data_IF_705380131577
#
_entry.id   IF_705380131577
#
_cell.length_a   1.000
_cell.length_b   1.000
_cell.length_c   1.000
_cell.angle_alpha   90.00
_cell.angle_beta   90.00
_cell.angle_gamma   90.00
#
_symmetry.space_group_name_H-M   'P 1'
#
loop_
_entity.id
_entity.type
_entity.pdbx_description
1 polymer ?
#
# COMPACT_ATOMS: atom_id res chain seq x y z
N UNK A 1 2.06 25.76 -26.27
CA UNK A 1 3.52 24.57 -26.03
C UNK A 1 3.76 24.36 -24.49
N UNK A 2 3.65 22.60 -24.35
CA UNK A 2 3.31 21.81 -23.65
C UNK A 2 4.92 21.68 -23.02
N UNK A 3 4.34 22.35 -21.56
CA UNK A 3 5.88 21.63 -21.51
C UNK A 3 5.89 20.42 -20.56
N UNK A 4 6.46 19.64 -20.70
CA UNK A 4 6.71 17.85 -20.17
C UNK A 4 7.84 18.27 -19.10
N UNK A 5 6.79 17.53 -17.80
CA UNK A 5 7.27 17.47 -16.88
C UNK A 5 8.26 16.43 -16.75
N UNK A 6 9.53 17.13 -16.43
CA UNK A 6 10.51 15.55 -16.49
C UNK A 6 9.81 14.24 -15.60
N UNK A 7 10.20 13.21 -16.51
CA UNK A 7 9.85 12.06 -16.02
C UNK A 7 10.21 11.43 -14.82
N UNK A 8 9.94 10.93 -13.86
CA UNK A 8 10.97 10.37 -12.86
C UNK A 8 11.57 9.03 -13.11
N UNK A 9 12.48 8.96 -13.36
CA UNK A 9 13.54 7.43 -13.66
C UNK A 9 13.21 6.69 -12.07
N UNK A 10 12.68 5.31 -12.43
CA UNK A 10 12.64 4.32 -11.15
C UNK A 10 13.94 4.09 -10.78
N UNK A 11 14.07 4.43 -9.25
CA UNK A 11 15.65 3.87 -8.83
C UNK A 11 15.39 2.64 -8.65
N UNK A 12 16.03 1.76 -9.02
CA UNK A 12 16.81 0.58 -8.86
C UNK A 12 17.02 0.41 -7.38
N UNK A 13 17.16 1.16 -6.16
CA UNK A 13 18.10 1.08 -4.58
C UNK A 13 16.34 0.62 -4.06
N UNK A 14 15.27 1.55 -4.67
CA UNK A 14 14.37 1.44 -4.17
C UNK A 14 12.73 0.25 -4.42
N UNK A 15 13.40 -0.62 -5.46
CA UNK A 15 12.67 -1.77 -6.68
C UNK A 15 11.18 -0.88 -6.62
N UNK A 16 11.06 0.35 -7.42
CA UNK A 16 9.93 1.03 -7.61
C UNK A 16 9.15 0.50 -9.09
N UNK A 17 7.97 -0.02 -8.69
CA UNK A 17 7.14 -0.50 -9.71
C UNK A 17 5.54 0.54 -9.57
N UNK A 18 5.47 1.54 -11.00
CA UNK A 18 4.37 1.99 -10.58
C UNK A 18 3.11 1.44 -11.28
N UNK A 19 2.38 1.59 -10.52
CA UNK A 19 1.06 0.49 -10.88
C UNK A 19 0.61 1.93 -11.59
N UNK A 20 0.22 1.14 -12.83
CA UNK A 20 -0.90 1.99 -14.41
C UNK A 20 -1.85 1.41 -14.69
N UNK A 21 -2.32 0.49 -14.45
CA UNK A 21 -3.29 0.31 -14.70
C UNK A 21 -4.74 0.49 -13.99
N UNK A 22 -5.54 1.57 -14.92
CA UNK A 22 -6.38 1.80 -14.39
C UNK A 22 -7.71 0.60 -13.97
N UNK A 23 -7.76 -0.29 -14.34
CA UNK A 23 -8.25 -1.73 -13.72
C UNK A 23 -8.54 -2.44 -13.04
N UNK A 24 -6.89 -2.27 -12.23
CA UNK A 24 -6.28 -2.38 -11.36
C UNK A 24 -6.53 -2.31 -9.87
N UNK A 25 -6.23 -0.32 -10.38
CA UNK A 25 -6.78 0.58 -9.29
C UNK A 25 -8.02 0.60 -8.84
N UNK A 26 -9.07 0.27 -10.02
CA UNK A 26 -9.80 0.67 -9.65
C UNK A 26 -10.61 -0.77 -8.86
N UNK A 27 -9.64 -1.63 -8.81
CA UNK A 27 -9.99 -3.27 -8.53
C UNK A 27 -10.24 -3.32 -7.01
N UNK A 28 -8.66 -2.16 -6.56
CA UNK A 28 -8.35 -2.14 -5.46
C UNK A 28 -8.94 -1.26 -4.88
N UNK A 29 -9.71 -0.40 -5.32
CA UNK A 29 -10.63 0.90 -4.60
C UNK A 29 -11.90 -0.12 -4.30
N UNK A 30 -12.14 -0.56 -5.04
CA UNK A 30 -13.48 -1.64 -5.00
C UNK A 30 -13.25 -1.90 -4.14
N UNK A 31 -12.42 -2.89 -3.74
CA UNK A 31 -12.20 -3.80 -2.48
C UNK A 31 -11.62 -3.27 -1.09
N UNK A 32 -11.42 -1.81 -0.88
CA UNK A 32 -11.38 -1.16 -0.17
C UNK A 32 -12.73 -0.64 0.15
N UNK A 33 -13.82 0.00 -0.47
CA UNK A 33 -14.55 1.00 -0.44
C UNK A 33 -14.48 1.88 0.06
N UNK A 34 -13.31 3.02 0.56
CA UNK A 34 -13.33 4.26 0.92
C UNK A 34 -14.59 5.35 1.35
N UNK A 35 -14.92 5.52 2.46
CA UNK A 35 -15.91 6.53 2.66
C UNK A 35 -15.67 7.68 3.55
N UNK A 36 -15.68 8.86 3.95
CA UNK A 36 -15.44 9.98 3.99
C UNK A 36 -15.36 9.72 5.52
N UNK A 37 -15.71 8.91 6.78
CA UNK A 37 -15.56 8.67 8.02
C UNK A 37 -14.03 7.81 7.97
N UNK A 38 -13.45 7.81 6.54
CA UNK A 38 -12.40 6.31 7.11
C UNK A 38 -10.74 7.48 6.70
N UNK A 39 -9.95 6.62 7.91
CA UNK A 39 -8.78 6.92 7.81
C UNK A 39 -8.13 6.06 7.28
N UNK A 40 -6.78 6.34 5.77
CA UNK A 40 -6.17 5.67 5.03
C UNK A 40 -5.16 6.26 5.47
N UNK A 41 -4.10 5.29 5.41
CA UNK A 41 -2.76 5.44 5.39
C UNK A 41 -1.69 4.48 4.02
N UNK A 42 -1.31 4.97 3.11
CA UNK A 42 -0.55 4.64 1.92
C UNK A 42 0.31 4.96 1.98
N UNK A 43 1.63 3.23 2.22
CA UNK A 43 2.42 3.60 2.04
C UNK A 43 3.16 3.36 0.71
N UNK A 44 4.26 4.46 0.32
CA UNK A 44 5.05 4.52 -0.72
C UNK A 44 4.03 4.89 -1.89
N UNK A 45 3.40 5.85 -2.14
CA UNK A 45 2.22 6.17 -2.53
C UNK A 45 3.10 6.61 -4.01
N UNK A 46 4.02 6.57 -4.83
CA UNK A 46 5.07 6.52 -5.90
C UNK A 46 4.71 7.68 -7.05
N UNK A 47 3.97 7.37 -7.78
CA UNK A 47 3.68 8.16 -8.95
C UNK A 47 2.39 9.07 -8.36
N UNK A 48 1.76 8.86 -7.39
CA UNK A 48 0.36 8.83 -6.57
C UNK A 48 -1.03 8.43 -7.50
N UNK A 49 -0.86 6.93 -8.15
CA UNK A 49 -1.62 6.60 -8.81
C UNK A 49 -3.01 6.45 -8.16
N UNK A 50 -2.83 5.08 -6.70
CA UNK A 50 -3.94 4.56 -6.24
C UNK A 50 -4.42 6.32 -4.76
N UNK A 51 -3.34 6.85 -4.73
CA UNK A 51 -3.61 8.31 -4.09
C UNK A 51 -4.86 8.79 -4.68
N UNK A 52 -4.45 9.53 -6.07
CA UNK A 52 -5.78 9.77 -6.91
C UNK A 52 -7.23 9.27 -6.86
N UNK A 53 -6.92 7.87 -6.81
CA UNK A 53 -8.46 7.04 -6.90
C UNK A 53 -8.98 6.95 -5.33
N UNK A 54 -8.33 7.20 -4.29
CA UNK A 54 -8.69 7.43 -2.91
C UNK A 54 -9.02 8.14 -2.36
N UNK A 55 -8.45 9.66 -3.10
CA UNK A 55 -8.70 10.55 -2.25
C UNK A 55 -10.26 11.15 -3.01
N UNK A 56 -10.64 10.74 -3.70
CA UNK A 56 -12.10 10.70 -4.51
C UNK A 56 -12.95 10.16 -3.43
N UNK A 57 -13.06 9.57 -2.67
CA UNK A 57 -13.68 8.75 -1.45
C UNK A 57 -13.87 10.13 -0.73
N UNK A 58 -13.28 11.08 -0.23
CA UNK A 58 -13.18 12.30 0.50
C UNK A 58 -12.67 11.99 2.06
N UNK A 59 -12.05 10.62 2.01
CA UNK A 59 -11.47 10.07 3.60
C UNK A 59 -10.66 11.26 3.63
N UNK A 60 -9.59 10.67 4.92
CA UNK A 60 -8.76 11.23 5.71
C UNK A 60 -7.61 10.25 4.83
N UNK A 61 -6.72 11.27 4.42
CA UNK A 61 -5.50 10.05 3.88
C UNK A 61 -4.56 10.67 3.85
N UNK A 62 -3.45 9.60 5.14
CA UNK A 62 -1.84 10.24 5.24
C UNK A 62 -1.02 9.45 4.31
N UNK A 63 0.00 10.30 3.98
CA UNK A 63 0.96 9.15 2.87
C UNK A 63 2.46 9.01 3.49
N UNK A 64 3.20 7.77 3.35
CA UNK A 64 4.57 7.67 3.86
C UNK A 64 5.38 7.45 2.92
N UNK A 65 6.30 8.32 2.28
CA UNK A 65 7.03 8.96 0.98
C UNK A 65 8.37 8.49 1.59
N UNK A 66 9.49 7.75 1.30
CA UNK A 66 10.95 8.45 1.95
C UNK A 66 11.42 9.54 0.53
N UNK A 67 10.93 8.79 -0.53
CA UNK A 67 11.66 9.62 -1.63
C UNK A 67 11.48 10.29 -2.33
N UNK A 68 12.63 12.09 -1.75
CA UNK A 68 12.23 13.38 -2.05
C UNK A 68 11.61 13.74 -3.21
N UNK A 69 12.12 13.28 -4.48
CA UNK A 69 11.63 13.38 -5.42
C UNK A 69 10.35 13.32 -5.74
N UNK A 70 9.90 12.31 -5.25
CA UNK A 70 8.43 12.29 -5.42
C UNK A 70 7.88 12.55 -4.95
N UNK A 71 8.35 13.63 -3.54
CA UNK A 71 7.12 14.00 -2.73
C UNK A 71 6.72 15.41 -2.90
N UNK A 72 8.11 15.79 -3.67
CA UNK A 72 7.24 17.43 -4.26
C UNK A 72 6.78 17.52 -5.78
N UNK A 73 6.07 16.13 -6.10
CA UNK A 73 5.29 16.00 -7.11
C UNK A 73 4.24 15.84 -6.16
N UNK A 74 3.70 14.84 -5.52
CA UNK A 74 2.88 14.52 -4.39
C UNK A 74 2.17 15.75 -3.49
N UNK A 75 2.94 17.05 -3.24
CA UNK A 75 2.88 18.15 -2.39
C UNK A 75 2.17 18.51 -3.73
N UNK A 76 2.59 18.71 -4.72
CA UNK A 76 2.09 19.41 -6.02
C UNK A 76 0.50 19.16 -6.55
N UNK A 77 0.53 17.83 -6.38
CA UNK A 77 -0.98 17.41 -6.87
C UNK A 77 -1.87 17.08 -5.82
N UNK A 78 -1.46 16.98 -4.42
CA UNK A 78 -2.69 16.63 -3.72
C UNK A 78 -2.32 17.44 -2.29
N UNK A 79 -1.42 18.60 -2.15
CA UNK A 79 -1.26 19.58 -1.14
C UNK A 79 -3.21 20.50 -0.80
N UNK A 80 -3.49 20.67 -2.22
CA UNK A 80 -5.16 21.13 -2.00
C UNK A 80 -6.15 20.99 -1.41
N UNK A 81 -5.97 19.08 -1.44
CA UNK A 81 -6.97 18.55 -0.46
C UNK A 81 -6.76 18.63 0.72
N UNK A 82 -7.74 19.02 1.55
CA UNK A 82 -7.86 19.30 2.89
C UNK A 82 -7.93 18.28 4.03
N UNK A 83 -7.89 16.79 3.25
CA UNK A 83 -8.28 15.21 4.33
C UNK A 83 -6.36 14.69 3.80
N UNK A 84 -5.78 15.59 2.93
CA UNK A 84 -4.23 14.73 2.56
C UNK A 84 -2.96 15.39 3.50
N UNK A 85 -2.54 14.18 3.86
CA UNK A 85 -1.27 14.82 4.74
C UNK A 85 0.21 14.10 4.32
N UNK A 86 0.83 14.16 4.22
CA UNK A 86 2.55 13.78 3.05
C UNK A 86 3.82 13.93 4.32
N UNK A 87 4.13 12.72 5.18
CA UNK A 87 5.09 12.16 5.81
C UNK A 87 6.49 11.73 4.94
N UNK A 88 7.59 12.48 5.01
CA UNK A 88 8.58 12.04 4.41
C UNK A 88 9.19 11.17 5.94
N UNK A 89 8.93 10.05 5.68
CA UNK A 89 9.62 9.09 6.77
C UNK A 89 9.90 7.72 6.10
N UNK A 90 10.82 6.77 6.32
CA UNK A 90 10.60 5.56 6.20
C UNK A 90 9.45 4.79 7.00
N UNK A 91 8.60 4.13 5.93
CA UNK A 91 7.42 3.04 6.54
C UNK A 91 7.80 2.26 7.87
N UNK A 92 9.11 1.42 7.69
CA UNK A 92 9.37 0.54 8.93
C UNK A 92 10.23 1.37 9.82
N UNK A 93 10.13 2.65 10.29
CA UNK A 93 10.39 3.77 11.27
C UNK A 93 9.58 4.23 11.96
N UNK A 94 8.23 4.74 10.84
CA UNK A 94 7.23 5.23 11.17
C UNK A 94 6.24 4.22 12.25
N UNK A 95 5.87 5.23 13.06
CA UNK A 95 4.65 5.18 14.35
C UNK A 95 2.99 5.53 13.73
N UNK A 96 2.76 4.19 13.18
CA UNK A 96 1.41 4.46 12.39
C UNK A 96 -0.08 4.40 14.00
N UNK A 97 0.38 3.79 14.80
CA UNK A 97 -0.18 4.45 16.36
C UNK A 97 -0.51 5.68 16.78
N UNK A 98 0.43 6.74 15.95
CA UNK A 98 0.55 8.29 16.47
C UNK A 98 -0.70 8.51 15.61
N UNK A 99 -1.10 8.00 14.32
CA UNK A 99 -2.26 8.78 13.11
C UNK A 99 -3.61 8.06 13.64
N UNK A 100 -3.67 7.19 14.67
CA UNK A 100 -5.14 6.97 15.38
C UNK A 100 -5.59 7.73 16.55
N UNK A 101 -6.18 8.54 15.86
CA UNK A 101 -6.65 9.71 16.53
C UNK A 101 -7.92 9.65 16.20
N UNK A 102 -9.01 10.21 17.98
CA UNK A 102 -10.27 10.08 17.84
C UNK A 102 -11.07 8.84 18.24
N UNK A 103 -10.17 7.68 18.29
CA UNK A 103 -10.20 6.47 18.39
C UNK A 103 -11.31 5.62 16.75
N UNK A 104 -10.72 6.24 15.86
CA UNK A 104 -10.93 5.78 14.56
C UNK A 104 -9.93 5.41 13.94
N UNK A 105 -10.05 3.54 13.77
CA UNK A 105 -9.05 2.65 13.32
C UNK A 105 -8.55 2.90 12.03
N UNK A 106 -7.17 2.70 11.41
CA UNK A 106 -6.47 2.92 10.24
C UNK A 106 -6.66 1.87 9.30
N UNK A 107 -7.07 2.29 8.12
CA UNK A 107 -7.01 1.71 6.59
C UNK A 107 -5.89 1.57 6.15
N UNK A 108 -4.74 0.60 5.85
CA UNK A 108 -3.84 0.84 5.73
C UNK A 108 -3.55 -0.26 4.27
N UNK A 109 -2.72 0.63 3.17
CA UNK A 109 -2.89 0.34 2.38
C UNK A 109 -1.63 0.75 1.51
N UNK A 110 -1.19 0.02 0.02
CA UNK A 110 0.27 0.26 -0.78
C UNK A 110 0.14 -1.16 -1.42
N UNK A 111 1.22 -0.71 -2.64
CA UNK A 111 2.16 -1.40 -3.27
C UNK A 111 3.60 -1.30 -2.85
N UNK A 112 3.22 -2.17 -2.20
CA UNK A 112 5.11 -2.42 -1.33
C UNK A 112 6.03 -2.69 -1.68
N UNK A 113 6.94 -2.15 -1.91
CA UNK A 113 8.47 -2.52 -1.97
C UNK A 113 8.76 -3.87 -1.71
N UNK A 114 9.05 -4.89 -2.63
CA UNK A 114 9.09 -6.28 -2.52
C UNK A 114 10.58 -6.50 -1.35
N UNK A 115 11.44 -5.68 -1.29
CA UNK A 115 12.59 -5.93 -0.38
C UNK A 115 12.10 -5.41 1.17
N UNK A 116 11.14 -5.00 1.16
CA UNK A 116 10.49 -4.34 2.55
C UNK A 116 9.00 -4.80 3.35
N UNK A 117 8.54 -5.84 2.16
CA UNK A 117 7.28 -6.12 2.33
C UNK A 117 7.08 -7.04 3.88
N UNK A 118 7.88 -7.83 3.53
CA UNK A 118 7.99 -8.79 5.13
C UNK A 118 8.18 -8.20 6.22
N UNK A 119 8.75 -7.51 6.99
CA UNK A 119 9.26 -6.58 7.97
C UNK A 119 8.36 -5.37 8.19
N UNK A 120 7.82 -5.03 6.88
CA UNK A 120 6.95 -3.96 6.77
C UNK A 120 5.37 -4.80 7.58
N UNK A 121 4.69 -5.39 7.20
CA UNK A 121 3.98 -6.48 7.59
C UNK A 121 3.52 -6.89 8.72
N UNK A 122 5.10 -7.16 9.71
CA UNK A 122 5.15 -8.05 10.62
C UNK A 122 5.26 -6.51 12.05
N UNK A 123 5.60 -5.34 11.57
CA UNK A 123 5.45 -4.24 12.19
C UNK A 123 3.98 -3.53 12.30
N UNK A 124 3.70 -3.62 11.37
CA UNK A 124 2.03 -3.01 11.42
C UNK A 124 0.91 -4.69 12.25
N UNK A 125 1.62 -5.29 12.03
CA UNK A 125 0.77 -6.70 12.98
C UNK A 125 0.74 -6.49 14.00
N UNK A 126 2.26 -5.57 15.07
CA UNK A 126 2.51 -5.53 16.12
C UNK A 126 1.31 -4.38 16.36
N UNK A 127 1.18 -3.17 15.41
CA UNK A 127 0.27 -2.28 15.84
C UNK A 127 -1.34 -2.44 15.29
N UNK A 128 -1.82 -4.17 15.07
CA UNK A 128 -3.00 -4.35 15.02
C UNK A 128 -4.32 -3.76 15.51
N UNK A 129 -4.03 -3.45 17.11
CA UNK A 129 -5.65 -2.59 17.73
C UNK A 129 -5.78 -1.81 17.05
N UNK A 130 -5.04 -0.74 16.37
CA UNK A 130 -5.50 0.83 15.77
C UNK A 130 -5.32 0.38 14.43
N UNK A 131 -5.84 -0.65 13.69
CA UNK A 131 -5.81 -0.93 12.16
C UNK A 131 -7.17 -2.05 12.22
N UNK A 132 -8.03 -1.45 11.11
CA UNK A 132 -9.46 -1.39 10.56
C UNK A 132 -8.87 -2.74 9.65
N UNK A 133 -8.11 -2.52 8.80
CA UNK A 133 -7.67 -3.50 7.41
C UNK A 133 -6.77 -3.03 6.72
N UNK A 134 -5.98 -3.69 6.21
CA UNK A 134 -4.58 -3.95 5.42
C UNK A 134 -5.07 -4.45 3.96
N UNK A 135 -4.54 -3.49 3.03
CA UNK A 135 -4.35 -3.75 1.68
C UNK A 135 -3.47 -3.32 0.50
N UNK A 136 -2.70 -4.94 0.38
CA UNK A 136 -1.21 -4.58 -0.10
C UNK A 136 -1.47 -4.98 -1.59
N UNK A 137 -0.65 -4.59 -1.90
CA UNK A 137 0.11 -5.52 -3.34
C UNK A 137 1.60 -5.94 -3.26
N UNK A 138 1.76 -7.16 -3.51
CA UNK A 138 2.37 -7.70 -3.19
C UNK A 138 3.13 -8.74 -4.34
N UNK A 139 4.46 -9.11 -4.18
CA UNK A 139 4.76 -10.72 -5.38
C UNK A 139 3.74 -11.75 -4.90
N UNK A 140 3.25 -11.82 -5.69
CA UNK A 140 2.38 -13.48 -6.03
C UNK A 140 2.56 -14.53 -4.68
N UNK A 141 3.94 -14.96 -4.67
CA UNK A 141 4.70 -15.85 -3.95
C UNK A 141 4.47 -15.31 -2.43
N UNK A 142 4.74 -14.62 -2.26
CA UNK A 142 3.89 -13.72 -0.84
C UNK A 142 3.11 -13.58 -0.53
N UNK A 143 2.10 -13.34 -1.27
CA UNK A 143 0.50 -13.89 -1.04
C UNK A 143 -0.12 -15.09 -0.84
N UNK A 144 0.55 -16.17 -1.55
CA UNK A 144 0.83 -17.41 -1.60
C UNK A 144 0.81 -17.87 -0.01
N UNK A 145 2.46 -17.16 0.51
CA UNK A 145 2.82 -17.62 1.62
C UNK A 145 1.77 -17.19 2.35
N UNK A 146 1.36 -16.15 2.58
CA UNK A 146 0.20 -15.55 4.16
C UNK A 146 -0.87 -16.24 3.49
N UNK A 147 -1.55 -16.46 2.90
CA UNK A 147 -2.95 -17.11 2.60
C UNK A 147 -3.13 -18.23 2.29
N UNK A 148 -1.50 -19.18 2.61
CA UNK A 148 -1.56 -20.62 2.50
C UNK A 148 -2.02 -21.61 3.69
N UNK A 149 -3.22 -22.47 3.19
CA UNK A 149 -3.95 -23.07 4.42
C UNK A 149 -2.77 -23.80 5.45
N UNK A 150 -3.36 -24.08 6.48
CA UNK A 150 -2.58 -24.26 7.66
C UNK A 150 -1.72 -26.09 7.60
N UNK A 151 -0.93 -26.29 7.29
CA UNK A 151 -0.06 -28.01 6.93
C UNK A 151 0.08 -27.79 6.34
N UNK A 152 0.08 -26.92 5.18
CA UNK A 152 0.58 -27.10 3.46
C UNK A 152 1.53 -26.72 2.90
N UNK A 153 2.79 -26.98 1.90
CA UNK A 153 4.29 -26.71 1.87
C UNK A 153 4.27 -25.15 2.01
N UNK A 154 3.75 -24.51 1.44
CA UNK A 154 3.93 -22.85 1.43
C UNK A 154 3.45 -21.47 2.58
N UNK A 155 2.76 -22.59 3.71
CA UNK A 155 2.39 -22.24 5.82
C UNK A 155 3.90 -22.13 6.02
N UNK A 156 4.28 -21.38 6.40
CA UNK A 156 5.59 -21.13 6.98
C UNK A 156 5.66 -20.06 8.34
N UNK A 157 6.90 -19.81 8.36
CA UNK A 157 6.67 -18.28 9.35
C UNK A 157 5.97 -17.28 9.08
N UNK A 158 5.54 -16.69 7.82
CA UNK A 158 4.83 -15.78 7.22
C UNK A 158 3.94 -15.88 7.61
N UNK A 159 3.29 -16.75 7.20
CA UNK A 159 1.40 -17.37 6.95
C UNK A 159 1.12 -17.79 8.62
N UNK A 160 1.99 -18.12 9.60
CA UNK A 160 1.60 -18.41 11.10
C UNK A 160 1.49 -17.22 11.28
N UNK A 161 2.51 -16.18 11.48
CA UNK A 161 2.13 -15.11 12.29
C UNK A 161 1.32 -14.16 11.75
N UNK A 162 0.58 -13.90 10.31
CA UNK A 162 -0.20 -13.07 9.86
C UNK A 162 -1.63 -14.09 10.07
N UNK A 163 -1.62 -15.12 10.05
CA UNK A 163 -3.03 -15.08 9.83
C UNK A 163 -3.05 -15.65 11.97
N UNK A 164 -2.13 -15.51 12.98
CA UNK A 164 -2.80 -15.64 14.48
C UNK A 164 -3.31 -14.24 14.46
N UNK A 165 -2.74 -13.23 14.09
CA UNK A 165 -3.45 -11.99 14.19
C UNK A 165 -4.05 -11.16 13.05
N UNK A 166 -4.81 -12.14 12.07
CA UNK A 166 -5.52 -11.64 11.05
C UNK A 166 -6.07 -12.47 10.18
N UNK A 167 -7.31 -12.89 9.65
CA UNK A 167 -7.98 -13.04 8.82
C UNK A 167 -7.20 -12.42 7.26
N UNK A 168 -7.03 -13.67 6.78
CA UNK A 168 -5.81 -13.20 5.16
C UNK A 168 -6.93 -13.93 4.00
N UNK A 169 -6.89 -12.53 3.12
CA UNK A 169 -7.64 -13.41 1.86
C UNK A 169 -6.79 -12.87 0.96
N UNK A 170 -6.39 -13.85 -0.39
CA UNK A 170 -6.15 -13.09 -1.65
C UNK A 170 -7.51 -12.86 -2.57
N UNK A 171 -6.97 -11.83 -3.03
CA UNK A 171 -8.09 -10.66 -3.23
C UNK A 171 -7.62 -11.13 -4.70
N UNK A 172 -6.98 -10.95 -5.70
CA UNK A 172 -6.94 -10.95 -7.10
C UNK A 172 -5.54 -10.87 -7.49
N UNK A 173 -4.73 -11.60 -8.43
CA UNK A 173 -3.73 -11.64 -9.24
C UNK A 173 -3.62 -10.25 -10.34
N UNK A 174 -2.10 -9.76 -10.62
CA UNK A 174 -2.00 -8.32 -10.91
C UNK A 174 -0.90 -8.86 -11.87
N UNK A 175 -1.05 -9.01 -13.43
CA UNK A 175 0.13 -9.18 -13.98
C UNK A 175 1.54 -8.26 -14.19
N UNK A 176 2.25 -7.90 -14.63
CA UNK A 176 3.52 -6.77 -14.76
C UNK A 176 3.08 -6.47 -15.78
N UNK A 177 2.49 -6.79 -16.66
CA UNK A 177 1.91 -5.21 -17.35
C UNK A 177 1.55 -4.04 -17.10
N UNK A 178 0.31 -4.50 -15.79
CA UNK A 178 0.28 -3.65 -15.04
C UNK A 178 0.96 -2.28 -14.30
N UNK A 179 2.32 -2.38 -14.29
CA UNK A 179 3.20 -1.32 -14.04
C UNK A 179 4.34 -1.25 -14.80
N UNK A 180 5.31 -0.03 -14.37
CA UNK A 180 6.28 0.88 -15.52
C UNK A 180 7.24 1.22 -13.97
N UNK A 181 8.50 1.02 -14.50
CA UNK A 181 8.66 -0.58 -15.67
C UNK A 181 7.92 -1.95 -14.51
N UNK A 182 7.32 -3.08 -16.17
CA UNK A 182 7.05 -4.01 -14.76
C UNK A 182 7.58 -4.77 -14.31
N UNK A 183 7.53 -5.58 -13.37
CA UNK A 183 8.17 -6.57 -12.49
C UNK A 183 8.42 -7.70 -12.99
N UNK A 184 9.12 -8.27 -12.86
CA UNK A 184 10.29 -9.90 -13.56
C UNK A 184 8.91 -10.74 -12.82
N UNK A 185 7.94 -10.67 -12.09
CA UNK A 185 7.11 -11.67 -11.59
C UNK A 185 5.86 -11.15 -11.31
N UNK A 186 4.78 -11.87 -11.23
CA UNK A 186 3.63 -11.50 -11.25
C UNK A 186 3.60 -10.88 -9.53
N UNK A 187 1.99 -10.14 -9.29
CA UNK A 187 1.94 -9.48 -8.03
C UNK A 187 0.54 -10.05 -7.90
N UNK A 188 0.19 -9.78 -6.60
CA UNK A 188 -1.43 -10.18 -5.91
C UNK A 188 -1.72 -9.11 -5.18
N UNK A 189 -2.74 -8.97 -5.12
CA UNK A 189 -3.42 -7.84 -4.16
C UNK A 189 -4.10 -8.94 -2.65
N UNK A 190 -3.61 -8.56 -1.51
CA UNK A 190 -4.01 -9.54 -0.07
C UNK A 190 -4.46 -8.39 0.55
N UNK A 191 -6.16 -8.89 1.20
CA UNK A 191 -6.32 -8.13 2.35
C UNK A 191 -6.27 -8.93 3.52
N UNK A 192 -5.55 -7.99 4.75
CA UNK A 192 -5.70 -8.46 5.95
C UNK A 192 -6.34 -7.92 7.21
N UNK A 193 -7.31 -8.61 8.11
CA UNK A 193 -8.34 -8.34 8.92
C UNK A 193 -7.80 -8.37 10.45
N UNK A 194 -7.49 -7.68 11.26
CA UNK A 194 -6.98 -7.70 12.51
C UNK A 194 -8.26 -8.19 13.66
#
# INVERSE_FOLDING_TARGET
>A
MSRNAPRHHPRKRFGQNFLRDESTIEAIVRAIAPDDSDHIVEIGPGEGALTHALISGECRLDAIELDRDLRTRLLAAFSTYSGFTLHSADALDFDFASLATGGTRLRVVGNLPYNISTPLIFKLLEQAPVIKDMHFMLQLEVVERLAASPGSKDWGRLGVMAQFRCEVESLFEVPPEAFYPPPKVHSAVVRLTP
#
